data_IF_203247320902
#
_entry.id   IF_203247320902
#
_cell.length_a   1.000
_cell.length_b   1.000
_cell.length_c   1.000
_cell.angle_alpha   90.00
_cell.angle_beta   90.00
_cell.angle_gamma   90.00
#
_symmetry.space_group_name_H-M   'P 1'
#
loop_
_entity.id
_entity.type
_entity.pdbx_description
1 polymer ?
#
# COMPACT_ATOMS: atom_id res chain seq x y z
N UNK A 1 29.97 -27.08 14.62
CA UNK A 1 28.78 -27.40 14.21
C UNK A 1 29.45 -26.05 13.22
N UNK A 2 29.61 -26.46 11.81
CA UNK A 2 29.91 -25.64 10.59
C UNK A 2 28.62 -24.32 10.69
N UNK A 3 29.41 -23.78 10.03
CA UNK A 3 28.71 -22.31 9.97
C UNK A 3 27.97 -22.79 8.18
N UNK A 4 27.13 -22.77 8.02
CA UNK A 4 26.55 -22.83 6.06
C UNK A 4 26.96 -21.90 5.54
N UNK A 5 27.53 -21.62 4.60
CA UNK A 5 28.26 -20.54 4.52
C UNK A 5 27.14 -19.36 3.40
N UNK A 6 26.45 -18.81 3.89
CA UNK A 6 25.47 -17.65 3.51
C UNK A 6 26.03 -17.05 1.94
N UNK A 7 24.87 -16.98 1.04
CA UNK A 7 25.20 -16.94 -0.60
C UNK A 7 24.70 -15.06 -0.36
N UNK A 8 25.64 -14.39 -0.99
CA UNK A 8 25.35 -12.86 -1.90
C UNK A 8 24.83 -13.20 -2.81
N UNK A 9 23.84 -12.70 -2.80
CA UNK A 9 23.03 -12.31 -4.18
C UNK A 9 22.87 -10.66 -4.35
N UNK A 10 23.64 -10.21 -5.20
CA UNK A 10 23.25 -9.04 -6.11
C UNK A 10 21.81 -8.81 -6.82
N UNK A 11 21.47 -7.46 -6.65
CA UNK A 11 20.29 -7.48 -7.15
C UNK A 11 20.48 -5.97 -7.71
N UNK A 12 20.28 -5.82 -8.88
CA UNK A 12 20.18 -4.71 -9.74
C UNK A 12 18.46 -4.36 -10.31
N UNK A 13 18.59 -3.23 -10.37
CA UNK A 13 16.75 -2.65 -10.50
C UNK A 13 16.94 -1.31 -11.39
N UNK A 14 17.12 -1.15 -12.58
CA UNK A 14 16.57 -0.12 -13.87
C UNK A 14 15.72 0.71 -13.31
N UNK A 15 15.41 1.93 -12.91
CA UNK A 15 14.40 3.30 -12.60
C UNK A 15 14.71 4.56 -12.62
N UNK A 16 14.75 5.11 -14.42
CA UNK A 16 15.01 6.36 -13.90
C UNK A 16 14.56 7.39 -13.43
N UNK A 17 13.16 7.04 -13.60
CA UNK A 17 12.66 8.02 -12.82
C UNK A 17 12.01 8.04 -11.30
N UNK A 18 12.56 7.00 -10.46
CA UNK A 18 12.42 6.82 -9.13
C UNK A 18 13.72 7.48 -8.43
N UNK A 19 13.96 7.79 -6.82
CA UNK A 19 14.61 8.73 -6.17
C UNK A 19 14.55 7.51 -4.81
N UNK A 20 13.55 6.71 -4.56
CA UNK A 20 13.66 6.03 -3.50
C UNK A 20 12.56 4.65 -4.07
N UNK A 21 13.88 3.73 -3.61
CA UNK A 21 13.48 2.47 -4.09
C UNK A 21 13.76 1.18 -2.72
N UNK A 22 12.84 0.64 -2.33
CA UNK A 22 13.20 -0.58 -1.86
C UNK A 22 13.25 -2.01 -2.17
N UNK A 23 13.65 -3.13 -1.65
CA UNK A 23 13.97 -4.60 -1.87
C UNK A 23 12.76 -4.91 -1.02
N UNK A 24 11.24 -5.07 -1.13
CA UNK A 24 11.00 -6.21 -0.59
C UNK A 24 10.76 -7.45 -0.59
N UNK A 25 11.62 -8.47 0.46
CA UNK A 25 11.89 -9.49 -0.13
C UNK A 25 11.79 -11.00 1.54
N UNK A 26 11.90 -11.91 0.78
CA UNK A 26 11.54 -12.80 2.13
C UNK A 26 12.66 -14.26 1.13
N UNK A 27 12.67 -15.76 2.24
CA UNK A 27 12.82 -16.80 1.97
C UNK A 27 11.71 -17.69 1.99
N UNK A 28 12.42 -18.50 0.88
CA UNK A 28 10.99 -19.69 1.14
C UNK A 28 9.64 -19.60 1.30
N UNK A 29 9.14 -18.39 0.78
CA UNK A 29 7.92 -18.16 0.79
C UNK A 29 7.48 -16.55 2.21
N UNK A 30 8.22 -16.11 1.44
CA UNK A 30 8.37 -14.83 2.34
C UNK A 30 8.88 -14.75 3.33
N UNK A 31 9.30 -15.76 4.44
CA UNK A 31 9.77 -15.56 5.63
C UNK A 31 11.02 -14.95 5.61
N UNK A 32 11.23 -14.30 6.83
CA UNK A 32 12.41 -13.32 7.41
C UNK A 32 13.59 -13.89 7.62
N UNK A 33 14.51 -13.83 7.45
CA UNK A 33 16.20 -14.05 8.04
C UNK A 33 16.69 -13.35 9.41
N UNK A 34 17.45 -13.85 9.90
CA UNK A 34 17.63 -13.91 11.29
C UNK A 34 18.29 -12.27 11.46
N UNK A 35 17.95 -11.17 12.12
CA UNK A 35 18.38 -9.91 11.72
C UNK A 35 20.41 -9.74 11.66
N UNK A 36 21.06 -10.55 12.20
CA UNK A 36 22.39 -10.62 11.64
C UNK A 36 22.81 -11.02 10.30
N UNK A 37 21.63 -10.89 9.42
CA UNK A 37 21.66 -11.56 8.02
C UNK A 37 21.46 -10.32 7.09
N UNK A 38 20.38 -9.34 7.73
CA UNK A 38 19.84 -8.22 7.48
C UNK A 38 20.58 -6.95 6.97
N UNK A 39 20.73 -6.43 5.42
CA UNK A 39 21.46 -5.77 5.14
C UNK A 39 20.71 -4.41 6.14
N UNK A 40 21.92 -3.26 5.96
CA UNK A 40 21.61 -2.15 6.93
C UNK A 40 20.25 -1.28 6.32
N UNK A 41 19.66 -0.96 6.96
CA UNK A 41 18.40 -0.22 7.06
C UNK A 41 17.24 -1.07 6.76
N UNK A 42 17.28 -2.64 6.62
CA UNK A 42 16.16 -3.57 6.13
C UNK A 42 15.51 -3.22 8.03
N UNK A 43 13.93 -2.77 7.32
CA UNK A 43 12.88 -3.44 8.17
C UNK A 43 11.92 -4.01 7.89
N UNK A 44 11.28 -4.88 8.83
CA UNK A 44 10.20 -5.38 8.77
C UNK A 44 9.23 -5.15 9.24
N UNK A 45 8.51 -5.02 8.21
CA UNK A 45 6.92 -4.85 8.33
C UNK A 45 5.90 -5.80 7.22
N UNK A 46 4.57 -5.98 8.37
CA UNK A 46 3.92 -7.18 7.58
C UNK A 46 4.63 -8.48 7.75
N UNK A 47 5.32 -9.15 8.33
CA UNK A 47 6.57 -10.49 8.47
C UNK A 47 7.53 -10.03 7.02
N UNK A 48 7.34 -9.24 6.24
CA UNK A 48 8.65 -9.29 4.83
C UNK A 48 9.22 -7.76 5.01
N UNK A 49 10.33 -8.47 4.60
CA UNK A 49 11.85 -7.51 5.12
C UNK A 49 11.92 -6.61 3.77
N UNK A 50 12.25 -5.32 4.20
CA UNK A 50 12.00 -4.22 3.31
C UNK A 50 13.13 -3.52 3.46
N UNK A 51 14.25 -4.02 2.30
CA UNK A 51 15.72 -3.59 2.53
C UNK A 51 15.44 -2.09 1.43
N UNK A 52 16.47 -1.02 2.08
CA UNK A 52 16.59 0.54 0.94
C UNK A 52 17.47 -0.16 0.09
N UNK A 53 17.99 0.21 -1.23
CA UNK A 53 18.42 -0.20 -2.08
C UNK A 53 18.98 1.10 -2.71
N UNK A 54 20.80 1.24 -2.86
CA UNK A 54 21.23 2.53 -3.07
C UNK A 54 21.42 2.45 -4.81
N UNK A 55 20.90 3.90 -5.07
CA UNK A 55 21.23 4.52 -6.17
C UNK A 55 22.66 4.62 -6.77
N UNK A 56 22.96 4.10 -7.69
CA UNK A 56 24.27 3.75 -8.68
C UNK A 56 23.79 4.27 -10.50
N UNK A 57 24.04 5.40 -10.82
CA UNK A 57 23.65 6.46 -11.72
C UNK A 57 22.18 5.67 -11.63
N UNK A 58 21.61 5.15 -12.82
CA UNK A 58 19.87 4.42 -13.53
C UNK A 58 19.59 3.64 -12.35
N UNK A 59 20.81 2.98 -11.89
CA UNK A 59 20.39 1.64 -11.12
C UNK A 59 20.09 1.92 -9.66
N UNK A 60 19.29 0.89 -9.10
CA UNK A 60 19.42 0.36 -7.57
C UNK A 60 19.79 -1.08 -7.56
N UNK A 61 20.72 -1.05 -6.75
CA UNK A 61 21.35 -1.92 -6.29
C UNK A 61 21.72 -2.02 -4.91
N UNK A 62 21.58 -3.73 -4.78
CA UNK A 62 21.36 -3.97 -2.61
C UNK A 62 22.02 -5.49 -3.08
N UNK A 63 22.79 -5.90 -1.94
CA UNK A 63 23.31 -7.04 -1.24
C UNK A 63 22.53 -7.81 -0.94
N UNK A 64 22.10 -8.94 -0.61
CA UNK A 64 21.48 -9.55 0.40
C UNK A 64 22.27 -10.80 0.45
N UNK A 65 22.35 -11.43 2.22
CA UNK A 65 22.63 -12.73 1.89
C UNK A 65 21.43 -13.61 2.70
N UNK A 66 21.24 -14.35 2.04
CA UNK A 66 20.14 -15.83 2.01
C UNK A 66 21.26 -16.98 2.24
N UNK A 67 20.09 -17.92 3.56
CA UNK A 67 20.79 -19.67 3.20
C UNK A 67 20.89 -19.95 1.90
N UNK A 68 21.71 -20.81 1.31
CA UNK A 68 22.53 -21.61 0.39
C UNK A 68 20.93 -22.74 0.02
N UNK A 69 20.61 -22.80 -1.05
CA UNK A 69 19.68 -23.67 -1.63
C UNK A 69 18.43 -23.12 -0.92
N UNK A 70 18.37 -21.59 -1.03
CA UNK A 70 17.50 -21.20 -0.21
C UNK A 70 16.25 -20.69 -1.94
N UNK A 71 14.87 -20.18 -1.67
CA UNK A 71 13.99 -19.47 -2.58
C UNK A 71 13.69 -18.26 -2.23
N UNK A 72 14.74 -16.77 -3.28
CA UNK A 72 14.32 -15.35 -2.34
C UNK A 72 13.02 -15.22 -3.56
N UNK A 73 12.01 -15.00 -2.34
CA UNK A 73 10.35 -13.84 -2.79
C UNK A 73 10.95 -12.91 -3.18
N UNK A 74 11.01 -11.49 -3.99
CA UNK A 74 10.82 -10.47 -3.46
C UNK A 74 10.15 -9.37 -5.06
N UNK A 75 10.59 -8.54 -4.39
CA UNK A 75 9.91 -7.25 -5.27
C UNK A 75 10.44 -5.74 -4.82
N UNK A 76 9.85 -4.92 -5.78
CA UNK A 76 10.50 -3.77 -5.96
C UNK A 76 9.52 -2.51 -5.51
N UNK A 77 9.61 -1.91 -4.48
CA UNK A 77 8.65 -1.03 -4.06
C UNK A 77 9.21 0.70 -4.19
N UNK A 78 8.60 1.78 -5.00
CA UNK A 78 9.26 2.75 -4.91
C UNK A 78 8.53 3.93 -4.24
N UNK A 79 8.54 4.66 -3.66
CA UNK A 79 8.23 5.56 -2.33
C UNK A 79 8.42 6.82 -2.92
N UNK A 80 9.48 7.37 -3.58
CA UNK A 80 9.72 8.72 -4.00
C UNK A 80 10.33 8.82 -5.41
N UNK A 81 9.71 9.66 -6.17
CA UNK A 81 10.30 10.45 -7.45
C UNK A 81 11.72 10.58 -7.56
N UNK A 82 12.11 11.31 -8.88
CA UNK A 82 13.87 11.41 -9.33
C UNK A 82 13.77 13.27 -8.28
N UNK A 83 12.96 13.86 -8.17
CA UNK A 83 12.77 14.93 -6.99
C UNK A 83 13.39 14.78 -5.59
N UNK A 84 12.49 13.13 -4.96
CA UNK A 84 12.79 13.38 -3.62
C UNK A 84 11.22 13.16 -3.11
N UNK A 85 10.52 13.70 -4.31
CA UNK A 85 9.11 13.98 -3.67
C UNK A 85 8.34 12.16 -3.31
N UNK A 86 7.87 12.63 -1.93
CA UNK A 86 6.55 11.68 -1.55
C UNK A 86 5.59 11.17 -2.92
N UNK A 87 5.43 9.60 -3.58
CA UNK A 87 4.47 9.32 -3.94
C UNK A 87 3.65 8.32 -3.72
N UNK A 88 2.38 7.84 -3.88
CA UNK A 88 1.77 6.53 -3.92
C UNK A 88 2.79 5.65 -4.16
N UNK A 89 3.24 4.49 -3.27
CA UNK A 89 3.61 3.60 -3.30
C UNK A 89 2.99 2.34 -4.35
N UNK A 90 4.32 2.58 -5.13
CA UNK A 90 4.38 1.63 -6.88
C UNK A 90 5.11 0.21 -6.55
N UNK A 91 4.01 -0.68 -6.53
CA UNK A 91 4.78 -2.04 -6.29
C UNK A 91 4.91 -2.42 -7.70
N UNK A 92 6.04 -3.39 -7.94
CA UNK A 92 6.53 -3.92 -8.96
C UNK A 92 7.25 -5.56 -8.41
N UNK A 93 6.37 -6.32 -8.80
CA UNK A 93 6.59 -7.84 -8.58
C UNK A 93 5.68 -8.42 -8.75
N UNK A 94 4.90 -8.53 -10.55
CA UNK A 94 4.15 -9.29 -10.75
C UNK A 94 4.00 -10.85 -10.33
N UNK A 95 3.60 -11.40 -9.32
CA UNK A 95 3.26 -12.14 -8.95
C UNK A 95 4.58 -13.43 -8.30
N UNK A 96 5.54 -11.98 -7.80
CA UNK A 96 6.27 -12.22 -7.12
C UNK A 96 7.85 -12.33 -8.19
N UNK A 97 8.85 -12.20 -7.91
CA UNK A 97 10.24 -12.21 -8.48
C UNK A 97 10.78 -13.53 -7.54
N UNK A 98 11.27 -14.39 -8.13
CA UNK A 98 12.01 -15.83 -7.77
C UNK A 98 13.45 -15.67 -8.31
N UNK A 99 13.88 -16.19 -7.14
CA UNK A 99 15.81 -16.53 -7.23
C UNK A 99 16.05 -17.85 -6.65
N UNK A 100 15.79 -19.07 -7.45
CA UNK A 100 15.84 -20.52 -6.72
C UNK A 100 17.06 -20.97 -6.96
N UNK A 101 17.06 -21.61 -5.86
CA UNK A 101 18.49 -22.73 -6.14
C UNK A 101 19.46 -21.60 -5.76
N UNK A 102 19.80 -20.85 -4.70
CA UNK A 102 20.73 -19.77 -4.53
C UNK A 102 22.00 -20.64 -3.79
N UNK A 103 22.85 -20.91 -4.53
CA UNK A 103 23.86 -22.16 -4.25
C UNK A 103 25.29 -21.49 -4.57
N UNK A 104 25.50 -20.60 -5.52
CA UNK A 104 26.68 -19.80 -5.76
C UNK A 104 25.98 -18.27 -5.69
N UNK A 105 26.81 -17.16 -5.34
CA UNK A 105 26.74 -15.84 -5.78
C UNK A 105 26.63 -14.99 -7.13
N UNK A 106 25.29 -14.56 -6.84
CA UNK A 106 24.92 -13.85 -8.43
C UNK A 106 24.41 -12.79 -8.43
N UNK A 107 24.25 -12.16 -9.61
CA UNK A 107 24.07 -10.82 -9.93
C UNK A 107 22.81 -10.91 -10.73
N UNK A 108 21.98 -10.06 -10.24
CA UNK A 108 20.41 -10.19 -10.76
C UNK A 108 20.10 -8.45 -11.53
N UNK A 109 19.79 -8.68 -13.09
CA UNK A 109 19.46 -7.37 -13.17
C UNK A 109 17.58 -7.04 -13.73
N UNK A 110 17.05 -6.54 -13.31
CA UNK A 110 15.72 -6.58 -13.59
C UNK A 110 15.68 -4.95 -14.16
N UNK A 111 14.54 -4.49 -15.60
CA UNK A 111 14.86 -2.99 -16.22
C UNK A 111 13.14 -3.10 -16.55
N UNK A 112 12.56 -1.79 -15.78
CA UNK A 112 11.41 -1.47 -15.52
C UNK A 112 11.07 -0.44 -16.41
N UNK A 113 9.95 -0.42 -17.12
CA UNK A 113 9.62 1.27 -17.60
C UNK A 113 8.45 1.22 -16.58
N UNK A 114 9.03 2.21 -15.69
CA UNK A 114 7.97 2.66 -14.42
C UNK A 114 7.50 4.26 -14.73
N UNK A 115 6.17 3.82 -15.23
CA UNK A 115 5.47 5.60 -15.58
C UNK A 115 4.98 6.01 -14.44
N UNK A 116 6.04 6.92 -13.35
CA UNK A 116 5.62 6.76 -12.27
C UNK A 116 4.90 7.98 -12.68
N UNK A 117 3.29 8.29 -12.78
CA UNK A 117 2.53 9.19 -13.18
C UNK A 117 2.41 10.36 -11.54
N UNK A 118 2.71 11.33 -12.08
CA UNK A 118 2.42 12.17 -10.78
C UNK A 118 1.01 12.42 -10.08
N UNK A 119 1.51 11.90 -9.20
CA UNK A 119 -0.06 11.23 -7.99
C UNK A 119 -0.38 12.89 -8.14
N UNK A 120 -1.97 12.80 -8.43
CA UNK A 120 -2.70 13.57 -9.00
C UNK A 120 -2.87 13.64 -7.29
N UNK A 121 -2.68 14.98 -6.51
CA UNK A 121 -2.78 15.54 -5.54
C UNK A 121 -4.40 15.32 -4.86
N UNK A 122 -4.67 14.33 -5.01
CA UNK A 122 -6.46 13.96 -4.07
C UNK A 122 -5.68 13.97 -2.85
N UNK A 123 -5.19 15.23 -2.27
CA UNK A 123 -5.03 15.36 -0.71
C UNK A 123 -6.88 15.73 -0.67
N UNK A 124 -7.64 14.29 0.30
CA UNK A 124 -8.30 15.19 1.40
C UNK A 124 -9.38 15.98 1.37
N UNK A 125 -9.94 16.23 0.03
CA UNK A 125 -11.12 16.84 -0.71
C UNK A 125 -12.29 16.32 -0.16
N UNK A 126 -12.48 15.04 -1.29
CA UNK A 126 -12.91 14.35 -1.55
C UNK A 126 -13.60 13.38 -0.05
N UNK A 127 -12.08 13.56 0.37
CA UNK A 127 -12.77 12.42 2.39
C UNK A 127 -13.05 13.21 3.04
N UNK A 128 -12.53 14.90 3.26
CA UNK A 128 -13.38 15.90 3.91
C UNK A 128 -14.31 16.25 3.51
N UNK A 129 -14.75 16.01 2.56
CA UNK A 129 -16.52 16.43 1.50
C UNK A 129 -17.12 15.29 2.39
N UNK A 130 -16.71 14.15 2.07
CA UNK A 130 -17.48 12.78 2.63
C UNK A 130 -17.81 12.81 4.70
N UNK A 131 -16.87 13.30 5.10
CA UNK A 131 -17.09 13.44 6.46
C UNK A 131 -17.98 14.42 6.35
N UNK A 132 -18.18 15.88 5.90
CA UNK A 132 -19.18 16.86 6.23
C UNK A 132 -20.58 15.78 5.47
N UNK A 133 -20.76 15.94 4.73
CA UNK A 133 -22.01 14.71 4.63
C UNK A 133 -22.47 13.90 5.33
N UNK A 134 -21.54 12.55 6.00
CA UNK A 134 -21.83 12.16 6.76
C UNK A 134 -22.62 12.86 8.53
N UNK A 135 -21.30 14.22 8.45
CA UNK A 135 -21.73 14.88 10.30
C UNK A 135 -23.62 15.64 9.50
N UNK A 136 -23.78 15.84 8.73
CA UNK A 136 -25.13 16.79 7.97
C UNK A 136 -25.85 15.10 8.38
N UNK A 137 -25.87 14.49 7.73
CA UNK A 137 -26.52 13.33 8.09
C UNK A 137 -27.38 13.18 9.08
N UNK A 138 -26.37 12.94 10.07
CA UNK A 138 -26.03 12.62 11.70
C UNK A 138 -26.94 13.88 12.20
N UNK A 139 -26.28 14.96 12.37
CA UNK A 139 -27.11 15.95 12.80
C UNK A 139 -29.10 15.86 12.03
N UNK A 140 -28.86 16.03 10.79
CA UNK A 140 -30.17 15.88 10.49
C UNK A 140 -31.59 14.88 10.88
N UNK A 141 -31.04 13.25 11.32
CA UNK A 141 -31.63 12.38 11.81
C UNK A 141 -31.60 12.73 13.65
N UNK A 142 -30.83 13.59 14.63
CA UNK A 142 -31.02 13.56 15.58
C UNK A 142 -32.15 14.71 15.46
N UNK A 143 -32.19 15.81 14.97
CA UNK A 143 -33.15 17.00 14.96
C UNK A 143 -34.59 16.03 14.18
N UNK A 144 -34.87 15.21 13.76
CA UNK A 144 -35.99 14.25 13.02
C UNK A 144 -36.15 13.43 14.39
N UNK A 145 -35.20 12.73 15.50
CA UNK A 145 -35.82 12.37 16.42
C UNK A 145 -36.10 13.16 17.86
N UNK A 146 -35.50 14.00 18.40
CA UNK A 146 -36.24 15.27 18.70
C UNK A 146 -37.30 15.51 18.19
N UNK A 147 -37.69 16.01 17.18
CA UNK A 147 -39.15 16.45 16.75
C UNK A 147 -40.19 15.39 16.78
N UNK A 148 -39.85 14.05 16.14
CA UNK A 148 -40.83 13.33 17.04
C UNK A 148 -41.03 12.85 18.13
N UNK A 149 -40.37 13.21 18.98
CA UNK A 149 -41.01 13.29 20.15
C UNK A 149 -41.68 14.70 21.14
N UNK A 150 -41.09 15.63 20.16
CA UNK A 150 -41.95 16.84 20.84
C UNK A 150 -42.99 17.19 20.07
N UNK A 151 -44.37 17.20 21.59
CA UNK A 151 -46.00 16.82 21.27
C UNK A 151 -46.66 17.44 20.38
N UNK A 152 -46.46 19.18 20.28
CA UNK A 152 -46.50 20.37 19.84
C UNK A 152 -46.27 20.99 18.11
N UNK A 153 -45.81 20.43 17.34
CA UNK A 153 -45.20 21.01 15.97
C UNK A 153 -46.13 20.52 14.96
N UNK A 154 -46.42 21.70 14.30
CA UNK A 154 -47.21 21.95 12.90
C UNK A 154 -46.45 21.70 11.35
N UNK A 155 -45.43 20.78 11.77
CA UNK A 155 -44.73 20.78 10.23
C UNK A 155 -45.05 20.40 8.92
N UNK A 156 -44.72 20.60 8.14
CA UNK A 156 -44.90 20.60 6.61
C UNK A 156 -44.64 19.12 6.09
N UNK A 157 -45.60 18.49 6.09
CA UNK A 157 -45.61 16.91 5.76
C UNK A 157 -44.17 16.70 4.42
N UNK A 158 -44.23 17.83 3.19
CA UNK A 158 -43.39 17.67 2.28
C UNK A 158 -41.74 17.76 2.72
N UNK A 159 -41.49 18.78 3.63
CA UNK A 159 -40.04 18.37 4.63
C UNK A 159 -39.86 17.14 4.88
N UNK A 160 -40.69 16.78 5.57
CA UNK A 160 -40.17 15.15 6.21
C UNK A 160 -39.83 14.29 5.07
N UNK A 161 -40.61 13.93 4.14
CA UNK A 161 -40.38 13.25 3.08
C UNK A 161 -39.00 13.79 2.13
N UNK A 162 -38.79 15.17 2.08
CA UNK A 162 -37.42 15.27 2.18
C UNK A 162 -36.17 15.16 2.30
N UNK A 163 -36.23 15.53 3.95
CA UNK A 163 -35.54 14.82 4.53
C UNK A 163 -35.17 13.46 4.92
N UNK A 164 -36.20 12.71 4.89
CA UNK A 164 -35.81 11.21 5.00
C UNK A 164 -35.31 10.65 3.40
N UNK A 165 -35.81 11.18 2.62
CA UNK A 165 -35.19 11.18 1.18
C UNK A 165 -33.59 10.95 1.02
N UNK A 166 -33.02 12.47 1.41
CA UNK A 166 -32.00 13.08 1.88
C UNK A 166 -30.72 11.88 2.77
N UNK A 167 -31.26 11.33 3.79
CA UNK A 167 -30.74 10.32 4.63
C UNK A 167 -30.52 8.93 3.88
N UNK A 168 -32.16 8.55 3.38
CA UNK A 168 -31.77 7.67 2.61
C UNK A 168 -30.60 7.18 1.26
N UNK A 169 -30.31 8.55 0.65
CA UNK A 169 -29.78 8.93 -0.49
C UNK A 169 -28.03 8.64 0.25
N UNK A 170 -27.56 9.57 1.25
CA UNK A 170 -26.51 9.32 2.09
C UNK A 170 -26.31 8.09 2.71
N UNK A 171 -27.28 7.30 3.15
CA UNK A 171 -26.63 5.92 3.11
C UNK A 171 -26.52 4.75 2.33
N UNK A 172 -27.63 4.92 0.97
CA UNK A 172 -26.86 4.59 0.04
C UNK A 172 -25.45 4.78 -1.17
N UNK A 173 -25.17 5.95 -0.54
CA UNK A 173 -23.97 6.56 -1.39
C UNK A 173 -22.74 5.96 -0.34
N UNK A 174 -22.61 6.06 1.26
CA UNK A 174 -22.06 5.15 1.67
C UNK A 174 -21.70 3.75 1.67
N UNK A 175 -22.93 2.96 1.23
CA UNK A 175 -22.57 1.64 1.07
C UNK A 175 -22.29 0.93 -0.74
N UNK A 176 -22.29 1.96 -1.20
CA UNK A 176 -21.85 1.93 -2.50
C UNK A 176 -20.11 2.20 -2.81
N UNK A 177 -19.39 3.26 -1.72
CA UNK A 177 -18.43 3.44 -1.89
C UNK A 177 -17.99 2.38 -0.67
N UNK A 178 -18.16 1.87 0.09
CA UNK A 178 -17.86 0.60 0.95
C UNK A 178 -17.25 -0.84 0.06
N UNK A 179 -18.36 -0.82 -0.71
CA UNK A 179 -18.42 -1.95 -2.05
C UNK A 179 -17.32 -2.17 -2.52
N UNK A 180 -17.39 -0.69 -3.18
CA UNK A 180 -15.75 -0.61 -3.95
C UNK A 180 -14.90 -0.56 -3.42
N UNK A 181 -14.48 -0.04 -2.19
CA UNK A 181 -13.01 -0.32 -1.79
C UNK A 181 -13.16 -1.45 -1.14
N UNK A 182 -14.10 -2.48 -0.80
CA UNK A 182 -13.83 -3.93 -0.54
C UNK A 182 -13.62 -4.48 -1.65
N UNK A 183 -13.83 -4.38 -2.91
CA UNK A 183 -13.27 -5.04 -4.16
C UNK A 183 -11.94 -4.67 -4.30
N UNK A 184 -11.11 -3.73 -4.02
CA UNK A 184 -9.90 -3.93 -3.90
C UNK A 184 -8.80 -4.37 -3.22
N UNK A 185 -8.87 -4.95 -2.42
CA UNK A 185 -7.93 -5.54 -1.88
C UNK A 185 -7.93 -7.31 -2.05
N UNK A 186 -6.53 -7.79 -2.69
CA UNK A 186 -6.63 -9.30 -3.25
C UNK A 186 -7.01 -10.15 -1.66
N UNK A 187 -7.65 -11.15 -2.35
CA UNK A 187 -7.74 -12.22 -1.09
C UNK A 187 -6.21 -12.42 -0.75
N UNK A 188 -5.81 -12.31 0.56
CA UNK A 188 -4.90 -12.66 1.60
C UNK A 188 -5.22 -14.45 1.47
N UNK A 189 -4.09 -15.45 1.44
CA UNK A 189 -4.31 -16.53 1.60
C UNK A 189 -4.26 -16.30 3.40
#
# INVERSE_FOLDING_TARGET
MADDPFVNQEIHYTAANAGELFLVWGVNGWNTVPEAMRPAGTVVKENVMNTPMHKQGDDFVVSIQVPPHSTVDYGFLVTKDVNGDNIEPIWDGKDGYLITDTDVDGVHYHNAEIIIQPSENRSSVAGVILYLFSLIGVLAGIIFFIYKFTPDNKFNRRFLLILTGLTLLGLGFRLWIAWQTNQSLPDTP
#
